data_IF_818139526884
#
_entry.id   IF_818139526884
#
_cell.length_a   1.000
_cell.length_b   1.000
_cell.length_c   1.000
_cell.angle_alpha   90.00
_cell.angle_beta   90.00
_cell.angle_gamma   90.00
#
_symmetry.space_group_name_H-M   'P 1'
#
loop_
_entity.id
_entity.type
_entity.pdbx_description
1 polymer ?
#
# COMPACT_ATOMS: atom_id res chain seq x y z
N UNK A 1 -14.54 2.67 16.73
CA UNK A 1 -13.80 2.04 15.72
C UNK A 1 -12.45 2.39 15.94
N UNK A 2 -11.47 1.70 16.34
CA UNK A 2 -9.91 1.86 16.71
C UNK A 2 -9.42 2.38 15.29
N UNK A 3 -8.68 3.16 15.52
CA UNK A 3 -7.39 3.33 14.04
C UNK A 3 -7.28 1.95 14.01
N UNK A 4 -7.17 1.73 12.39
CA UNK A 4 -6.06 0.60 12.09
C UNK A 4 -4.60 0.98 11.89
N UNK A 5 -4.11 -0.07 12.75
CA UNK A 5 -2.42 0.13 12.76
C UNK A 5 -1.48 -0.38 11.63
N UNK A 6 -1.26 0.37 11.02
CA UNK A 6 -0.69 0.05 9.64
C UNK A 6 0.54 1.34 9.59
N UNK A 7 1.47 0.45 8.18
CA UNK A 7 2.92 1.00 8.21
C UNK A 7 2.66 1.78 6.82
N UNK A 8 2.95 2.97 6.74
CA UNK A 8 3.47 3.50 5.88
C UNK A 8 4.52 4.25 5.25
N UNK A 9 5.10 4.36 4.29
CA UNK A 9 6.14 4.99 3.65
C UNK A 9 6.27 6.67 3.09
N UNK A 10 6.99 7.28 3.54
CA UNK A 10 6.70 8.66 2.31
C UNK A 10 6.79 8.13 0.83
N UNK A 11 5.67 9.20 0.52
CA UNK A 11 5.47 9.23 -1.37
C UNK A 11 4.57 7.83 -1.59
N UNK A 12 3.74 7.65 -0.27
CA UNK A 12 2.44 6.61 -0.79
C UNK A 12 0.87 7.72 -0.97
N UNK A 13 0.65 7.69 -1.96
CA UNK A 13 -0.46 8.08 -2.69
C UNK A 13 -1.82 7.06 -2.51
N UNK A 14 -2.67 7.50 -1.62
CA UNK A 14 -3.89 6.77 -1.54
C UNK A 14 -5.29 7.16 -1.91
N UNK A 15 -5.73 7.26 -2.99
CA UNK A 15 -7.04 7.60 -3.39
C UNK A 15 -8.31 7.68 -2.72
N UNK A 16 -9.45 8.58 -2.45
CA UNK A 16 -9.90 8.58 -1.60
C UNK A 16 -10.54 7.66 -1.23
N UNK A 17 -11.95 6.92 -0.40
CA UNK A 17 -12.39 5.60 -0.19
C UNK A 17 -12.24 4.53 0.16
N UNK A 18 -10.20 4.37 -0.25
CA UNK A 18 -9.87 3.66 -0.24
C UNK A 18 -9.33 2.66 1.19
N UNK A 19 -9.64 1.83 2.08
CA UNK A 19 -9.92 1.28 3.00
C UNK A 19 -8.37 0.12 3.16
N UNK A 20 -7.53 0.76 4.14
CA UNK A 20 -6.43 -0.18 4.77
C UNK A 20 -6.66 -0.57 6.03
N UNK A 21 -6.36 -1.98 6.12
CA UNK A 21 -6.69 -2.89 7.29
C UNK A 21 -5.49 -3.04 8.10
N UNK A 22 -5.51 -3.41 9.32
CA UNK A 22 -4.56 -3.43 10.00
C UNK A 22 -3.29 -4.55 9.99
N UNK A 23 -2.21 -3.76 10.02
CA UNK A 23 -0.77 -4.28 10.19
C UNK A 23 -0.08 -4.62 8.54
N UNK A 24 -0.88 -3.81 7.65
CA UNK A 24 -0.29 -3.68 6.33
C UNK A 24 0.75 -2.59 6.54
N UNK A 25 1.76 -2.77 5.24
CA UNK A 25 3.19 -2.33 4.87
C UNK A 25 2.73 -1.62 3.40
N UNK A 26 2.74 -0.39 3.24
CA UNK A 26 2.28 0.87 2.11
C UNK A 26 3.72 1.18 1.99
N UNK A 27 4.45 1.65 0.56
CA UNK A 27 5.46 1.59 -0.19
C UNK A 27 6.80 1.71 0.26
N UNK A 28 6.89 -0.09 0.91
CA UNK A 28 7.89 -0.70 0.87
C UNK A 28 9.43 -0.09 0.03
N UNK A 29 10.18 0.42 0.31
CA UNK A 29 11.53 0.66 -0.55
C UNK A 29 11.68 -0.49 -0.87
N UNK A 30 12.61 -0.84 -1.99
CA UNK A 30 13.05 -1.67 -2.42
C UNK A 30 14.30 -2.11 -2.39
N UNK A 31 15.09 -2.75 -1.93
CA UNK A 31 16.80 -2.78 -1.80
C UNK A 31 17.53 -2.24 -2.66
N UNK A 32 18.59 -0.98 -2.05
CA UNK A 32 19.17 -0.29 -3.01
C UNK A 32 18.40 0.79 -2.68
N UNK A 33 16.99 1.16 -2.56
CA UNK A 33 16.52 2.45 -2.68
C UNK A 33 15.68 3.19 -1.48
N UNK A 34 16.26 3.92 -1.49
CA UNK A 34 15.91 5.34 -0.39
C UNK A 34 14.21 5.12 0.34
N UNK A 35 13.48 4.90 1.44
CA UNK A 35 12.22 5.78 1.41
C UNK A 35 12.10 6.84 0.80
N UNK A 36 10.48 6.49 0.20
CA UNK A 36 9.82 7.90 -0.59
C UNK A 36 10.79 7.99 -1.80
N UNK A 37 12.01 7.38 -2.41
CA UNK A 37 12.47 7.62 -3.46
C UNK A 37 11.58 7.16 -4.05
N UNK A 38 10.42 6.19 -4.57
CA UNK A 38 9.59 5.62 -5.57
C UNK A 38 7.95 6.29 -4.84
N UNK A 39 7.60 6.53 -5.92
CA UNK A 39 5.92 6.41 -5.86
C UNK A 39 5.66 5.14 -5.65
N UNK A 40 4.65 5.11 -4.36
CA UNK A 40 3.59 4.01 -4.74
C UNK A 40 2.44 4.89 -4.65
N UNK A 41 1.45 4.65 -5.87
CA UNK A 41 0.02 5.01 -6.65
C UNK A 41 -1.13 3.96 -5.98
N UNK A 42 -1.74 4.57 -5.53
CA UNK A 42 -3.33 3.01 -5.33
C UNK A 42 -4.37 4.24 -5.50
N UNK A 43 -5.30 3.55 -6.61
CA UNK A 43 -6.40 4.12 -7.01
C UNK A 43 -7.79 4.40 -5.51
N UNK A 44 -8.47 5.25 -5.98
CA UNK A 44 -9.76 5.23 -4.93
C UNK A 44 -10.48 4.07 -5.02
N UNK A 45 -11.21 3.85 -3.87
CA UNK A 45 -12.39 2.71 -3.59
C UNK A 45 -11.64 1.62 -3.41
N UNK A 46 -10.67 1.35 -3.18
CA UNK A 46 -10.25 -0.06 -2.85
C UNK A 46 -10.23 -0.62 -1.27
N UNK A 47 -9.74 -1.79 -1.18
CA UNK A 47 -9.60 -2.37 -0.06
C UNK A 47 -8.30 -3.02 -0.08
N UNK A 48 -7.41 -2.88 0.56
CA UNK A 48 -6.60 -3.67 1.43
C UNK A 48 -6.31 -4.00 2.53
N UNK A 49 -6.45 -5.38 2.68
CA UNK A 49 -6.87 -6.26 3.73
C UNK A 49 -5.94 -6.86 4.46
N UNK A 50 -5.57 -7.07 5.60
CA UNK A 50 -4.99 -7.16 6.89
C UNK A 50 -3.53 -8.17 6.10
N UNK A 51 -2.13 -7.48 6.47
CA UNK A 51 -0.83 -8.39 6.68
C UNK A 51 -0.87 -8.15 5.32
N UNK A 52 -1.06 -7.14 4.40
CA UNK A 52 -0.60 -7.00 2.71
C UNK A 52 0.41 -6.20 2.53
N UNK A 53 1.81 -6.52 1.92
CA UNK A 53 2.48 -5.74 1.65
C UNK A 53 2.86 -5.37 0.59
N UNK A 54 3.04 -3.64 0.40
CA UNK A 54 2.60 -3.13 -1.31
C UNK A 54 4.07 -2.52 -1.51
N UNK A 55 4.84 -2.87 -2.45
CA UNK A 55 6.43 -2.16 -2.68
C UNK A 55 6.07 -0.37 -2.95
N UNK A 56 7.12 -0.24 -3.08
CA UNK A 56 7.29 1.46 -3.51
C UNK A 56 7.63 1.03 -5.10
N UNK A 57 6.76 2.15 -6.01
CA UNK A 57 6.87 1.75 -7.62
C UNK A 57 5.54 1.58 -8.27
N UNK A 58 4.91 0.80 -7.55
CA UNK A 58 3.84 0.08 -7.55
C UNK A 58 2.56 0.93 -8.00
N UNK A 59 1.98 0.81 -9.07
CA UNK A 59 0.76 1.78 -9.48
C UNK A 59 -0.75 0.55 -9.73
N UNK A 60 -1.54 0.82 -8.90
CA UNK A 60 -2.33 0.01 -8.62
C UNK A 60 -3.99 0.61 -8.83
N UNK A 61 -4.56 0.69 -9.75
CA UNK A 61 -6.02 1.08 -10.45
C UNK A 61 -6.83 1.02 -9.49
N UNK A 62 -8.07 1.59 -9.34
CA UNK A 62 -9.62 2.10 -8.85
C UNK A 62 -9.77 0.78 -8.37
N UNK A 63 -10.65 0.78 -6.98
CA UNK A 63 -11.39 -0.39 -6.69
C UNK A 63 -10.80 -2.20 -6.33
N UNK A 64 -9.31 -1.67 -5.95
CA UNK A 64 -8.40 -2.92 -5.89
C UNK A 64 -8.91 -3.66 -4.93
N UNK A 65 -8.84 -4.99 -4.58
CA UNK A 65 -9.11 -5.74 -3.43
C UNK A 65 -7.65 -6.91 -3.33
N UNK A 66 -7.19 -6.86 -2.34
CA UNK A 66 -6.52 -7.99 -1.96
C UNK A 66 -6.52 -8.64 -0.81
N UNK A 67 -6.32 -9.91 -1.33
CA UNK A 67 -6.51 -11.11 -0.03
C UNK A 67 -5.75 -10.09 1.10
N UNK A 68 -5.91 -11.18 2.33
CA UNK A 68 -4.84 -11.61 3.09
C UNK A 68 -3.80 -11.87 3.40
N UNK A 69 -2.60 -11.02 3.78
CA UNK A 69 -1.32 -11.89 3.41
C UNK A 69 -0.65 -11.33 2.20
N UNK A 70 -1.09 -10.53 1.18
CA UNK A 70 -0.56 -10.46 -0.11
C UNK A 70 0.73 -9.57 -0.40
N UNK A 71 1.60 -10.21 -1.30
CA UNK A 71 2.67 -9.38 -1.48
C UNK A 71 2.52 -8.66 -2.63
N UNK A 72 2.63 -8.05 -3.18
CA UNK A 72 2.86 -6.91 -4.29
C UNK A 72 3.85 -6.18 -4.46
N UNK A 73 4.44 -6.50 -5.52
CA UNK A 73 5.87 -6.07 -6.13
C UNK A 73 6.08 -6.04 -7.72
N UNK A 74 6.23 -4.95 -8.25
CA UNK A 74 6.55 -5.22 -9.76
C UNK A 74 7.44 -3.79 -10.07
N UNK A 75 8.46 -4.58 -10.97
CA UNK A 75 9.53 -3.85 -11.21
C UNK A 75 9.23 -3.08 -12.62
#
# INVERSE_FOLDING_TARGET
>A
MSKPDFRSYPNVLLGSGTRVADFCVLGEPAKGREPGEDELWIGPDGTIRSHTTIYAGVRIGARVQTGHGVLIREH
#
